data_IF_139597227650
#
_entry.id   IF_139597227650
#
_cell.length_a   1.000
_cell.length_b   1.000
_cell.length_c   1.000
_cell.angle_alpha   90.00
_cell.angle_beta   90.00
_cell.angle_gamma   90.00
#
_symmetry.space_group_name_H-M   'P 1'
#
loop_
_entity.id
_entity.type
_entity.pdbx_description
1 polymer ?
#
# COMPACT_ATOMS: atom_id res chain seq x y z
N UNK A 1 19.97 -10.97 -14.84
CA UNK A 1 18.96 -11.00 -14.76
C UNK A 1 18.09 -11.86 -15.57
N UNK A 2 16.97 -12.63 -15.53
CA UNK A 2 16.20 -13.40 -16.45
C UNK A 2 14.81 -12.27 -17.07
N UNK A 3 15.05 -12.72 -18.39
CA UNK A 3 14.42 -11.62 -19.29
C UNK A 3 12.71 -11.53 -18.77
N UNK A 4 11.79 -12.13 -17.25
CA UNK A 4 10.84 -12.64 -16.77
C UNK A 4 10.05 -11.50 -16.80
N UNK A 5 10.42 -10.03 -16.48
CA UNK A 5 10.13 -9.20 -15.66
C UNK A 5 10.07 -8.01 -17.09
N UNK A 6 10.08 -8.19 -18.28
CA UNK A 6 9.91 -7.36 -19.34
C UNK A 6 8.89 -8.06 -19.98
N UNK A 7 7.70 -7.14 -20.40
CA UNK A 7 6.06 -7.51 -21.17
C UNK A 7 6.78 -6.81 -22.43
N UNK A 8 6.33 -7.40 -23.58
CA UNK A 8 6.16 -6.56 -24.91
C UNK A 8 4.52 -6.85 -25.20
N UNK A 9 3.77 -5.91 -25.06
CA UNK A 9 2.18 -5.18 -25.64
C UNK A 9 2.56 -5.39 -26.94
N UNK A 10 1.97 -6.48 -27.91
CA UNK A 10 1.69 -6.21 -29.41
C UNK A 10 0.42 -5.69 -29.88
N UNK A 11 -0.64 -5.74 -28.97
CA UNK A 11 -1.99 -5.82 -29.76
C UNK A 11 -2.53 -4.60 -28.32
N UNK A 12 -3.45 -3.93 -28.59
CA UNK A 12 -4.17 -2.99 -27.85
C UNK A 12 -5.51 -4.32 -27.08
N UNK A 13 -6.15 -4.03 -25.91
CA UNK A 13 -6.96 -4.74 -25.05
C UNK A 13 -6.51 -6.21 -24.51
N UNK A 14 -5.36 -6.43 -24.58
CA UNK A 14 -4.48 -7.65 -24.53
C UNK A 14 -3.68 -7.70 -23.24
N UNK A 15 -4.11 -8.15 -21.57
CA UNK A 15 -3.32 -8.33 -20.65
C UNK A 15 -2.28 -9.61 -21.17
N UNK A 16 -0.85 -8.37 -21.08
CA UNK A 16 0.45 -9.53 -20.70
C UNK A 16 0.69 -9.78 -19.41
N UNK A 17 1.40 -10.25 -19.20
CA UNK A 17 1.05 -10.74 -17.76
C UNK A 17 2.52 -11.18 -17.21
N UNK A 18 3.31 -10.40 -15.87
CA UNK A 18 4.48 -10.98 -15.49
C UNK A 18 3.93 -12.36 -14.22
N UNK A 19 4.54 -13.61 -14.28
CA UNK A 19 4.26 -14.58 -13.99
C UNK A 19 4.98 -14.16 -12.07
N UNK A 20 3.91 -15.02 -11.19
CA UNK A 20 4.71 -15.50 -10.13
C UNK A 20 6.18 -15.83 -10.06
N UNK A 21 6.81 -15.48 -9.32
CA UNK A 21 8.01 -16.10 -8.76
C UNK A 21 8.75 -15.40 -9.88
N UNK A 22 8.80 -14.23 -10.68
CA UNK A 22 9.68 -13.93 -11.35
C UNK A 22 10.77 -12.70 -10.74
N UNK A 23 10.05 -11.68 -9.63
CA UNK A 23 10.55 -11.02 -8.68
C UNK A 23 11.48 -11.97 -7.83
N UNK A 24 12.82 -11.58 -7.72
CA UNK A 24 13.63 -12.48 -6.90
C UNK A 24 14.19 -11.35 -6.66
N UNK A 25 13.97 -10.89 -5.16
CA UNK A 25 14.97 -10.11 -4.43
C UNK A 25 15.94 -11.23 -3.64
N UNK A 26 17.46 -10.62 -3.32
CA UNK A 26 18.21 -11.03 -2.80
C UNK A 26 18.18 -10.77 -1.20
N UNK A 27 18.28 -12.09 -0.16
CA UNK A 27 19.06 -11.69 1.02
C UNK A 27 18.81 -10.53 1.67
N UNK A 28 18.13 -10.23 2.60
CA UNK A 28 18.63 -8.83 3.25
C UNK A 28 17.87 -7.39 2.37
N UNK A 29 17.47 -7.86 1.64
CA UNK A 29 16.59 -6.60 0.78
C UNK A 29 15.08 -6.53 0.70
N UNK A 30 14.44 -5.71 0.71
CA UNK A 30 13.49 -5.48 0.47
C UNK A 30 12.90 -4.36 -0.66
N UNK A 31 11.51 -4.87 -1.01
CA UNK A 31 11.25 -3.47 -2.07
C UNK A 31 9.90 -2.67 -1.88
N UNK A 32 10.27 -1.83 -1.32
CA UNK A 32 9.19 -0.46 -1.16
C UNK A 32 8.68 0.01 -2.38
N UNK A 33 9.22 -0.07 -3.72
CA UNK A 33 9.07 0.65 -5.00
C UNK A 33 8.89 -0.60 -6.00
N UNK A 34 8.13 -0.95 -6.53
CA UNK A 34 8.61 -1.18 -8.35
C UNK A 34 8.63 0.10 -9.11
N UNK A 35 9.37 -0.11 -10.28
CA UNK A 35 9.46 0.87 -11.07
C UNK A 35 9.27 -0.12 -12.62
N UNK A 36 8.32 0.82 -13.40
CA UNK A 36 7.47 -0.02 -14.66
C UNK A 36 7.91 1.36 -15.81
N UNK A 37 9.22 0.87 -16.28
CA UNK A 37 9.90 1.56 -17.63
C UNK A 37 8.83 0.91 -18.87
N UNK A 38 8.15 2.11 -19.22
CA UNK A 38 7.45 2.06 -20.60
C UNK A 38 8.30 2.64 -21.94
N UNK A 39 8.52 1.39 -22.71
CA UNK A 39 9.05 2.01 -24.11
C UNK A 39 7.89 2.14 -25.17
N UNK A 40 7.81 3.10 -25.68
CA UNK A 40 6.26 3.11 -26.28
C UNK A 40 6.30 3.80 -27.69
N UNK A 41 6.59 2.86 -29.16
CA UNK A 41 6.71 3.69 -30.50
C UNK A 41 5.69 4.60 -30.51
N UNK A 42 5.38 6.14 -30.84
CA UNK A 42 4.86 6.66 -31.32
C UNK A 42 4.35 6.74 -32.64
N UNK A 43 3.60 6.88 -33.82
CA UNK A 43 3.44 7.50 -35.58
C UNK A 43 2.93 8.82 -35.27
N UNK A 44 3.91 9.71 -35.88
CA UNK A 44 3.16 10.92 -36.28
C UNK A 44 2.65 11.19 -37.22
N UNK A 45 1.28 11.68 -37.77
CA UNK A 45 0.73 12.26 -38.99
C UNK A 45 0.14 13.13 -39.23
N UNK A 46 0.58 14.06 -38.07
CA UNK A 46 -0.33 15.10 -37.60
C UNK A 46 -0.14 16.44 -38.91
N UNK A 47 0.89 15.82 -40.26
CA UNK A 47 1.87 17.14 -40.91
C UNK A 47 2.75 17.96 -40.47
N UNK A 48 3.10 18.25 -39.25
CA UNK A 48 4.19 19.05 -38.93
C UNK A 48 4.99 17.87 -37.28
N UNK A 49 6.25 18.44 -37.18
CA UNK A 49 6.44 17.55 -35.72
C UNK A 49 6.23 18.18 -34.75
N UNK A 50 5.63 16.96 -33.83
CA UNK A 50 4.83 17.70 -32.55
C UNK A 50 5.39 16.83 -31.00
N UNK A 51 5.02 18.05 -30.34
CA UNK A 51 5.41 16.83 -28.78
C UNK A 51 4.12 17.00 -28.21
N UNK A 52 3.68 15.91 -27.44
CA UNK A 52 2.66 15.76 -26.63
C UNK A 52 2.11 16.81 -25.61
N UNK A 53 1.19 17.28 -25.43
CA UNK A 53 0.90 18.25 -24.27
C UNK A 53 1.06 17.60 -23.32
N UNK A 54 0.65 18.35 -22.41
CA UNK A 54 0.06 17.66 -20.96
C UNK A 54 -0.70 16.89 -21.02
N UNK A 55 -1.74 17.28 -20.96
CA UNK A 55 -3.52 16.16 -21.38
C UNK A 55 -2.84 15.35 -22.29
N UNK A 56 -2.55 14.93 -23.55
CA UNK A 56 -2.21 13.93 -24.39
C UNK A 56 -1.11 13.53 -23.35
N UNK A 57 -0.24 13.46 -22.98
CA UNK A 57 0.61 12.78 -22.09
C UNK A 57 -0.35 11.75 -20.95
N UNK A 58 -0.76 12.66 -20.55
CA UNK A 58 -2.09 12.10 -19.35
C UNK A 58 -2.94 10.92 -20.17
N UNK A 59 -3.69 11.41 -21.11
CA UNK A 59 -4.39 10.24 -21.98
C UNK A 59 -3.47 8.97 -22.62
N UNK A 60 -2.59 9.57 -23.09
CA UNK A 60 -1.19 8.49 -23.05
C UNK A 60 -0.97 7.16 -21.92
N UNK A 61 -0.58 8.00 -20.73
CA UNK A 61 -1.04 6.65 -19.42
C UNK A 61 -2.52 6.20 -19.41
N UNK A 62 -2.93 6.78 -19.37
CA UNK A 62 -4.58 6.63 -19.24
C UNK A 62 -4.71 5.32 -19.85
N UNK A 63 -3.93 5.14 -20.87
CA UNK A 63 -4.69 4.06 -21.82
C UNK A 63 -3.78 2.59 -21.37
N UNK A 64 -2.51 2.48 -20.77
CA UNK A 64 -2.14 1.54 -20.10
C UNK A 64 -2.62 1.00 -18.20
N UNK A 65 -3.20 0.01 -18.46
CA UNK A 65 -4.08 -0.17 -17.35
C UNK A 65 -3.47 -1.48 -16.48
N UNK A 66 -3.49 -1.54 -15.52
CA UNK A 66 -2.57 -2.31 -14.60
C UNK A 66 -3.21 -2.50 -13.48
N UNK A 67 -2.82 -4.19 -13.02
CA UNK A 67 -3.63 -4.91 -12.07
C UNK A 67 -2.13 -5.57 -11.42
N UNK A 68 -2.05 -5.54 -9.82
CA UNK A 68 -0.93 -6.12 -9.13
C UNK A 68 -1.64 -6.54 -8.35
N UNK A 69 -1.52 -8.44 -8.01
CA UNK A 69 -2.09 -9.18 -7.68
C UNK A 69 -0.69 -9.75 -6.75
N UNK A 70 -1.38 -10.36 -5.59
CA UNK A 70 0.16 -11.22 -4.63
C UNK A 70 -1.08 -11.78 -3.71
N UNK A 71 0.05 -12.96 -2.85
CA UNK A 71 -0.63 -13.87 -2.01
C UNK A 71 -0.93 -15.18 -2.37
N UNK A 72 -1.53 -15.99 -1.44
CA UNK A 72 -1.79 -17.44 -2.23
C UNK A 72 -2.56 -17.14 -3.18
N UNK A 73 -2.59 -17.95 -4.40
CA UNK A 73 -3.16 -17.70 -5.80
C UNK A 73 -3.66 -16.44 -6.44
N UNK A 74 -3.18 -15.06 -6.28
CA UNK A 74 -3.62 -13.75 -5.74
C UNK A 74 -4.90 -12.99 -5.20
N UNK A 75 -4.96 -14.19 -4.69
CA UNK A 75 -6.26 -13.49 -3.86
C UNK A 75 -6.31 -11.84 -3.44
N UNK A 76 -5.02 -10.99 -3.20
CA UNK A 76 -4.86 -9.93 -2.51
C UNK A 76 -4.82 -8.89 -4.08
N UNK A 77 -5.69 -7.70 -4.33
CA UNK A 77 -5.45 -7.19 -5.34
C UNK A 77 -5.39 -5.49 -5.07
N UNK A 78 -4.47 -4.98 -4.44
CA UNK A 78 -4.27 -3.40 -3.84
C UNK A 78 -4.12 -2.46 -5.03
N UNK A 79 -4.09 -3.35 -6.73
CA UNK A 79 -4.21 -2.18 -7.74
C UNK A 79 -5.56 -3.20 -8.69
N UNK A 80 -6.50 -2.85 -9.06
CA UNK A 80 -6.78 -3.76 -10.01
C UNK A 80 -7.45 -2.38 -11.09
N UNK A 81 -7.33 -2.90 -12.14
CA UNK A 81 -7.01 -2.29 -13.33
C UNK A 81 -6.52 -0.76 -13.32
N UNK A 82 -5.86 -0.22 -12.65
CA UNK A 82 -5.34 0.95 -12.51
C UNK A 82 -4.71 1.74 -13.58
N UNK A 83 -5.36 2.91 -14.47
CA UNK A 83 -4.35 3.57 -15.40
C UNK A 83 -3.04 4.03 -14.98
N UNK A 84 -2.03 3.80 -15.61
CA UNK A 84 -1.03 4.59 -15.50
C UNK A 84 -0.95 5.72 -14.56
N UNK A 85 -1.77 7.02 -15.23
CA UNK A 85 -1.62 8.10 -14.92
C UNK A 85 -1.82 8.33 -13.72
N UNK A 86 -3.26 7.33 -13.29
CA UNK A 86 -3.53 6.99 -11.65
C UNK A 86 -1.80 6.56 -10.41
N UNK A 87 -1.46 5.58 -11.70
CA UNK A 87 -0.67 5.39 -10.82
C UNK A 87 0.84 6.02 -10.48
N UNK A 88 0.61 7.17 -11.35
CA UNK A 88 1.80 8.34 -11.29
C UNK A 88 1.24 9.03 -10.48
N UNK A 89 -0.11 9.24 -9.69
CA UNK A 89 -0.40 10.37 -8.93
C UNK A 89 0.35 9.65 -7.70
N UNK A 90 -0.51 8.36 -7.39
CA UNK A 90 -0.31 7.61 -6.24
C UNK A 90 0.95 7.32 -5.62
N UNK A 91 1.96 7.28 -6.85
CA UNK A 91 3.43 7.10 -6.68
C UNK A 91 4.06 7.96 -6.49
N UNK A 92 3.55 9.67 -6.93
CA UNK A 92 4.08 10.73 -6.60
C UNK A 92 3.66 10.90 -5.05
N UNK A 93 2.43 10.94 -4.61
CA UNK A 93 1.68 11.36 -3.44
C UNK A 93 2.75 10.06 -2.33
N UNK A 94 3.05 9.18 -3.00
CA UNK A 94 3.40 7.84 -1.81
C UNK A 94 5.01 7.92 -1.73
N UNK A 95 5.43 8.37 -2.52
CA UNK A 95 7.40 8.43 -3.03
C UNK A 95 7.77 9.89 -2.78
N UNK A 96 6.63 11.08 -3.08
CA UNK A 96 6.99 12.59 -2.96
C UNK A 96 8.23 12.83 -3.82
N UNK A 97 7.91 12.40 -5.06
CA UNK A 97 8.70 12.55 -6.32
C UNK A 97 7.85 12.17 -7.74
N UNK A 98 7.82 13.20 -8.41
CA UNK A 98 7.51 12.57 -9.95
C UNK A 98 8.37 11.31 -10.54
N UNK A 99 7.85 10.77 -11.59
CA UNK A 99 8.80 10.04 -12.29
C UNK A 99 9.67 10.57 -13.59
N UNK A 100 10.89 9.80 -14.19
CA UNK A 100 11.47 10.24 -15.18
C UNK A 100 10.72 10.21 -16.65
N UNK A 101 10.74 10.89 -17.01
CA UNK A 101 10.39 10.78 -18.03
C UNK A 101 9.22 11.78 -18.65
N UNK A 102 8.45 12.44 -17.76
CA UNK A 102 7.16 13.31 -18.02
C UNK A 102 7.66 14.78 -18.66
N UNK A 103 8.85 15.31 -18.45
CA UNK A 103 8.79 16.81 -19.27
C UNK A 103 10.03 16.20 -19.56
N UNK A 104 10.70 15.06 -19.85
CA UNK A 104 11.82 15.12 -20.74
C UNK A 104 11.50 14.89 -22.54
N UNK A 105 12.54 16.01 -22.87
CA UNK A 105 12.56 16.54 -24.20
C UNK A 105 13.50 15.71 -25.49
N UNK A 106 14.34 15.34 -24.69
CA UNK A 106 15.02 13.89 -25.30
C UNK A 106 14.57 12.46 -25.51
N UNK A 107 14.43 11.64 -24.83
CA UNK A 107 14.08 10.79 -24.43
C UNK A 107 12.42 10.02 -24.15
N UNK A 108 11.76 11.54 -23.49
CA UNK A 108 10.30 11.00 -22.56
C UNK A 108 9.65 11.67 -23.46
N UNK A 109 8.40 11.87 -22.11
CA UNK A 109 6.69 12.00 -23.22
C UNK A 109 6.25 13.63 -23.48
N UNK A 110 7.48 14.41 -23.18
CA UNK A 110 7.48 15.54 -23.79
C UNK A 110 8.69 15.52 -25.03
N UNK A 111 9.09 14.63 -25.40
CA UNK A 111 10.06 14.80 -26.67
C UNK A 111 9.17 15.08 -28.18
N UNK A 112 9.56 15.68 -29.08
CA UNK A 112 9.16 15.86 -30.09
C UNK A 112 9.51 15.20 -30.85
N UNK A 113 8.14 14.55 -31.43
CA UNK A 113 8.08 13.35 -32.27
C UNK A 113 8.03 14.05 -33.97
N UNK A 114 9.30 13.71 -34.84
CA UNK A 114 8.90 14.06 -36.17
C UNK A 114 7.55 13.57 -37.23
N UNK A 115 7.13 14.26 -37.88
CA UNK A 115 6.42 14.25 -39.00
C UNK A 115 6.63 12.48 -40.05
N UNK A 116 5.54 11.81 -39.79
CA UNK A 116 5.80 10.54 -40.93
C UNK A 116 6.73 9.53 -40.39
N UNK A 117 7.59 9.95 -39.38
CA UNK A 117 8.29 8.53 -38.14
C UNK A 117 7.26 8.37 -37.13
N UNK A 118 7.70 7.20 -37.04
CA UNK A 118 7.21 6.37 -35.73
C UNK A 118 8.50 6.61 -34.63
N UNK A 119 8.55 7.21 -33.46
CA UNK A 119 9.51 7.70 -32.43
C UNK A 119 8.94 7.17 -31.24
N UNK A 120 10.25 6.20 -30.40
CA UNK A 120 10.60 6.26 -29.14
C UNK A 120 10.34 7.11 -28.65
N UNK A 121 8.90 6.88 -26.93
CA UNK A 121 8.99 7.73 -26.03
C UNK A 121 9.47 6.99 -24.76
N UNK A 122 9.89 7.29 -23.62
CA UNK A 122 10.58 6.16 -22.56
C UNK A 122 9.37 7.08 -21.12
N UNK A 123 9.10 6.41 -20.21
CA UNK A 123 8.85 6.51 -19.48
C UNK A 123 8.59 5.79 -18.21
N UNK A 124 8.86 5.95 -16.77
CA UNK A 124 9.10 5.33 -15.95
C UNK A 124 7.54 5.51 -15.02
N UNK A 125 7.25 4.40 -14.02
CA UNK A 125 5.63 4.43 -13.96
C UNK A 125 6.64 3.77 -12.29
N UNK A 126 6.08 4.83 -10.98
CA UNK A 126 6.49 4.12 -9.62
C UNK A 126 4.79 3.30 -9.13
N UNK A 127 5.31 2.17 -8.57
CA UNK A 127 4.30 1.35 -8.61
C UNK A 127 4.71 0.99 -6.69
N UNK A 128 4.04 1.81 -5.54
CA UNK A 128 4.36 1.40 -4.18
C UNK A 128 3.63 -0.07 -3.84
N UNK A 129 5.00 -0.39 -3.54
CA UNK A 129 4.92 -2.10 -2.98
C UNK A 129 4.82 -2.21 -1.44
N UNK A 130 4.77 -0.66 -0.67
CA UNK A 130 5.07 -1.28 1.00
C UNK A 130 4.78 0.29 1.16
N UNK A 131 4.53 0.66 2.69
CA UNK A 131 4.34 1.46 3.25
C UNK A 131 4.67 3.07 3.65
N UNK A 132 4.50 4.32 3.52
CA UNK A 132 5.45 5.39 3.95
C UNK A 132 5.08 5.08 5.35
N UNK A 133 6.53 5.26 5.77
CA UNK A 133 6.36 4.56 7.51
C UNK A 133 6.18 5.78 8.45
N UNK A 134 7.51 6.73 8.48
CA UNK A 134 7.45 8.45 9.26
C UNK A 134 8.18 9.39 8.38
N UNK A 135 8.09 10.46 8.73
CA UNK A 135 9.04 11.69 8.13
C UNK A 135 9.38 12.31 9.82
N UNK A 136 10.11 11.89 10.48
CA UNK A 136 10.89 12.40 11.58
C UNK A 136 12.43 13.12 11.35
N UNK A 137 12.82 14.31 10.81
CA UNK A 137 13.90 14.71 10.91
C UNK A 137 14.89 14.54 9.60
N UNK A 138 13.50 14.62 8.58
CA UNK A 138 13.92 14.18 7.35
C UNK A 138 14.23 13.37 6.41
N UNK A 139 14.04 11.38 7.25
CA UNK A 139 14.12 10.74 6.77
C UNK A 139 12.88 9.93 6.46
N UNK A 140 12.47 9.50 4.89
CA UNK A 140 11.63 8.99 4.53
C UNK A 140 11.94 7.41 5.05
N UNK A 141 11.39 6.26 5.78
CA UNK A 141 11.16 5.15 6.01
C UNK A 141 10.57 4.48 5.28
N UNK A 142 10.98 4.28 4.24
CA UNK A 142 10.44 3.11 3.32
C UNK A 142 9.96 1.84 4.26
N UNK A 143 8.52 1.34 4.33
CA UNK A 143 8.88 -0.36 4.55
C UNK A 143 8.15 -0.35 3.31
N UNK A 144 8.39 -2.11 3.05
CA UNK A 144 9.05 -2.70 1.91
C UNK A 144 8.93 -4.12 1.90
N UNK A 145 8.57 -4.98 0.96
CA UNK A 145 8.22 -6.49 0.75
C UNK A 145 9.73 -7.17 0.87
N UNK A 146 10.08 -7.59 1.27
CA UNK A 146 10.84 -8.92 1.57
C UNK A 146 10.80 -10.10 0.10
N UNK A 147 11.81 -11.23 -0.12
CA UNK A 147 11.72 -11.88 -1.34
C UNK A 147 10.89 -12.85 -1.22
N UNK A 148 10.29 -13.15 0.05
CA UNK A 148 9.10 -14.06 -0.03
C UNK A 148 7.80 -13.58 -0.29
N UNK A 149 7.20 -12.27 -0.07
CA UNK A 149 6.20 -11.68 -0.67
C UNK A 149 6.49 -11.21 -2.01
N UNK A 150 8.08 -10.69 -2.17
CA UNK A 150 7.74 -10.27 -3.93
C UNK A 150 7.20 -11.62 -4.67
N UNK A 151 7.95 -12.55 -4.17
CA UNK A 151 7.95 -13.75 -4.92
C UNK A 151 6.35 -13.82 -5.57
N UNK A 152 5.85 -13.71 -4.64
CA UNK A 152 4.13 -14.26 -4.74
C UNK A 152 3.43 -12.89 -6.12
N UNK A 153 3.87 -11.95 -6.37
CA UNK A 153 3.47 -10.99 -6.93
C UNK A 153 3.49 -11.20 -8.32
N UNK A 154 2.24 -11.02 -8.73
CA UNK A 154 1.79 -10.98 -10.32
C UNK A 154 1.38 -9.29 -10.65
N UNK A 155 2.02 -9.10 -12.21
CA UNK A 155 1.25 -7.90 -12.76
C UNK A 155 0.79 -8.57 -14.44
N UNK A 156 -0.69 -8.06 -14.18
CA UNK A 156 -1.19 -7.70 -15.77
C UNK A 156 -0.96 -6.47 -16.01
N UNK A 157 -0.41 -6.12 -17.11
CA UNK A 157 -0.43 -4.61 -17.97
C UNK A 157 -1.38 -5.19 -19.48
N UNK A 158 -1.71 -4.15 -20.15
CA UNK A 158 -2.54 -4.00 -21.17
C UNK A 158 -2.65 -2.48 -21.61
N UNK A 159 -2.41 -2.37 -22.52
CA UNK A 159 -2.96 -0.63 -23.27
C UNK A 159 -4.65 -0.88 -24.37
N UNK A 160 -5.15 0.29 -23.77
CA UNK A 160 -6.64 0.14 -24.28
C UNK A 160 -6.60 0.05 -25.85
N UNK A 161 -6.07 1.35 -26.31
CA UNK A 161 -6.03 2.19 -27.81
C UNK A 161 -4.92 2.28 -28.02
N UNK A 162 -4.89 1.99 -29.33
CA UNK A 162 -3.98 2.35 -30.11
C UNK A 162 -3.80 4.01 -30.53
N UNK A 163 -4.81 4.78 -30.42
CA UNK A 163 -4.80 6.07 -30.31
C UNK A 163 -4.84 6.63 -29.65
N UNK A 164 -3.80 7.69 -29.27
CA UNK A 164 -3.44 9.01 -28.53
C UNK A 164 -3.90 10.31 -28.81
N UNK A 165 -4.04 10.55 -29.37
CA UNK A 165 -4.82 12.17 -30.04
C UNK A 165 -4.59 12.38 -31.90
N UNK A 166 -5.40 13.22 -31.96
CA UNK A 166 -5.55 13.62 -33.09
C UNK A 166 -3.67 13.30 -34.08
N UNK A 167 -3.75 12.81 -34.95
CA UNK A 167 -2.40 11.86 -35.86
C UNK A 167 -1.61 11.58 -35.00
N UNK A 168 -1.76 11.17 -33.45
CA UNK A 168 -1.14 10.45 -33.22
C UNK A 168 -1.06 8.88 -32.38
N UNK A 169 -0.51 7.51 -33.13
CA UNK A 169 -0.91 6.57 -32.20
C UNK A 169 -0.03 5.67 -32.15
N UNK A 170 0.30 4.76 -31.37
CA UNK A 170 1.02 3.75 -30.78
C UNK A 170 0.88 3.04 -32.07
N UNK A 171 2.60 2.66 -32.07
CA UNK A 171 2.39 2.35 -33.79
C UNK A 171 4.12 0.97 -33.67
N UNK A 172 3.54 -0.01 -33.09
CA UNK A 172 4.58 -1.36 -32.94
C UNK A 172 4.92 -1.94 -31.86
N UNK A 173 5.82 -2.24 -31.17
CA UNK A 173 5.56 -3.35 -29.60
C UNK A 173 5.80 -2.10 -28.92
N UNK A 174 4.74 -1.98 -27.76
CA UNK A 174 5.25 -1.78 -26.68
C UNK A 174 6.37 -2.23 -25.51
N UNK A 175 7.05 -2.08 -24.92
CA UNK A 175 8.07 -2.61 -23.92
C UNK A 175 7.80 -2.21 -22.69
N UNK A 176 7.20 -3.07 -21.74
CA UNK A 176 7.09 -3.10 -19.87
C UNK A 176 8.24 -3.61 -19.32
N UNK A 177 9.45 -2.61 -18.37
CA UNK A 177 10.26 -3.09 -18.02
C UNK A 177 10.10 -2.81 -16.36
N UNK A 178 9.58 -4.07 -15.55
CA UNK A 178 9.36 -4.09 -14.09
C UNK A 178 10.97 -4.27 -13.08
N UNK A 179 11.03 -3.38 -12.31
CA UNK A 179 12.37 -3.00 -11.63
C UNK A 179 12.21 -2.90 -10.55
N UNK A 180 12.74 -4.32 -9.64
CA UNK A 180 12.45 -4.06 -8.11
C UNK A 180 13.44 -2.79 -7.68
N UNK A 181 12.61 -2.11 -6.60
CA UNK A 181 14.09 -0.88 -6.18
C UNK A 181 13.97 -1.31 -4.46
N UNK A 182 15.46 -1.97 -4.94
CA UNK A 182 15.99 -2.61 -3.23
C UNK A 182 16.36 -2.00 -2.71
N UNK A 183 15.86 -1.99 -1.45
CA UNK A 183 16.91 -1.22 -0.21
C UNK A 183 17.68 -2.74 0.75
N UNK A 184 18.37 -2.05 1.42
CA UNK A 184 18.94 -2.80 2.66
C UNK A 184 17.89 -3.21 3.70
N UNK A 185 17.85 -4.12 3.98
CA UNK A 185 17.25 -4.43 5.43
C UNK A 185 17.87 -6.12 6.31
N UNK A 186 17.23 -5.70 7.66
CA UNK A 186 17.56 -7.03 8.40
C UNK A 186 16.41 -8.08 8.25
N UNK A 187 16.52 -9.39 7.69
CA UNK A 187 15.81 -10.29 7.17
C UNK A 187 15.14 -10.40 6.28
N UNK A 188 13.99 -11.24 5.93
CA UNK A 188 12.97 -10.93 4.94
C UNK A 188 11.67 -10.51 5.95
N UNK A 189 11.08 -10.06 5.29
CA UNK A 189 9.79 -9.06 5.39
C UNK A 189 8.71 -9.23 4.55
N UNK A 190 7.53 -9.03 5.42
CA UNK A 190 6.70 -8.68 4.72
C UNK A 190 5.59 -7.52 5.23
N UNK A 191 4.73 -6.94 4.02
CA UNK A 191 4.04 -5.55 4.75
C UNK A 191 2.87 -5.84 3.67
N UNK A 192 2.13 -4.96 4.23
CA UNK A 192 0.27 -4.67 3.72
C UNK A 192 0.75 -3.52 2.88
N UNK A 193 0.45 -4.31 1.57
CA UNK A 193 0.05 -3.20 0.18
C UNK A 193 -1.01 -1.76 0.49
N UNK A 194 -0.87 -0.94 0.50
CA UNK A 194 -2.34 0.65 0.26
C UNK A 194 -2.83 -0.11 -0.87
N UNK A 195 -4.46 -0.43 -1.19
CA UNK A 195 -5.33 0.06 -2.13
C UNK A 195 -5.81 1.06 -2.86
N UNK A 196 -5.86 0.98 -3.46
CA UNK A 196 -6.93 2.24 -4.25
C UNK A 196 -8.53 1.49 -4.87
N UNK A 197 -9.31 2.28 -4.22
CA UNK A 197 -10.61 2.05 -5.04
C UNK A 197 -11.28 3.68 -5.62
N UNK A 198 -12.23 3.72 -6.42
CA UNK A 198 -13.35 4.58 -6.52
C UNK A 198 -14.55 4.45 -6.19
N UNK A 199 -15.09 5.35 -5.41
CA UNK A 199 -16.49 4.72 -4.38
C UNK A 199 -17.23 5.74 -4.93
N UNK A 200 -18.60 5.22 -6.02
CA UNK A 200 -19.32 6.68 -5.91
C UNK A 200 -20.61 6.38 -5.12
N UNK A 201 -20.88 7.61 -4.37
CA UNK A 201 -22.28 7.22 -3.45
C UNK A 201 -23.31 8.35 -3.84
N UNK A 202 -24.03 7.88 -3.94
CA UNK A 202 -25.48 8.18 -3.70
C UNK A 202 -26.30 9.47 -2.89
N UNK A 203 -25.97 8.79 -1.68
CA UNK A 203 -26.86 9.01 -0.49
C UNK A 203 -25.71 10.37 -0.35
N UNK A 204 -26.47 10.95 1.35
CA UNK A 204 -25.54 11.70 1.89
C UNK A 204 -24.49 11.63 2.79
N UNK A 205 -24.14 10.55 2.76
CA UNK A 205 -23.34 9.90 3.99
C UNK A 205 -22.60 8.74 2.65
N UNK A 206 -21.44 9.01 2.33
CA UNK A 206 -20.40 7.83 1.76
C UNK A 206 -19.54 7.05 2.89
N UNK A 207 -19.52 5.93 2.74
CA UNK A 207 -19.01 5.28 3.22
C UNK A 207 -17.83 4.07 2.83
N UNK A 208 -16.67 4.74 3.44
CA UNK A 208 -15.38 3.85 2.67
C UNK A 208 -15.07 3.07 3.88
N UNK A 209 -14.38 1.63 3.20
CA UNK A 209 -14.01 0.82 3.53
C UNK A 209 -12.95 1.01 4.75
N UNK A 210 -13.16 0.21 6.09
CA UNK A 210 -12.41 0.47 6.73
C UNK A 210 -10.82 0.09 6.63
N UNK A 211 -9.73 0.93 7.54
CA UNK A 211 -8.40 0.79 7.28
C UNK A 211 -7.71 2.04 8.01
N UNK A 212 -6.41 2.05 7.63
CA UNK A 212 -5.77 3.37 7.44
C UNK A 212 -5.53 4.54 6.31
N UNK A 213 -6.75 5.24 6.39
CA UNK A 213 -6.66 6.11 5.40
C UNK A 213 -5.07 6.93 4.88
N UNK A 214 -5.24 6.84 3.97
CA UNK A 214 -3.87 7.92 3.39
C UNK A 214 -4.42 8.77 2.14
N UNK A 215 -4.70 8.95 1.56
CA UNK A 215 -5.23 10.02 1.06
C UNK A 215 -6.91 9.78 0.38
N UNK A 216 -8.01 10.86 0.42
CA UNK A 216 -8.85 10.68 0.02
C UNK A 216 -9.42 11.79 -0.95
N UNK A 217 -9.40 11.34 -2.20
CA UNK A 217 -9.72 12.27 -3.40
C UNK A 217 -11.33 12.75 -3.59
N UNK A 218 -11.75 13.36 -4.07
CA UNK A 218 -13.02 14.14 -5.06
C UNK A 218 -13.01 14.01 -6.36
N UNK A 219 -13.69 13.04 -6.84
CA UNK A 219 -13.52 12.77 -8.49
C UNK A 219 -14.66 12.98 -9.43
N UNK A 220 -15.65 13.97 -8.54
CA UNK A 220 -17.00 13.95 -8.89
C UNK A 220 -16.98 15.04 -10.50
N UNK A 221 -16.08 15.88 -10.32
CA UNK A 221 -15.68 17.14 -11.18
C UNK A 221 -13.79 17.00 -11.32
N UNK A 222 -13.67 17.82 -12.64
CA UNK A 222 -12.41 18.35 -12.98
C UNK A 222 -11.81 18.70 -11.84
N UNK A 223 -10.74 18.68 -11.60
CA UNK A 223 -9.40 19.32 -10.69
C UNK A 223 -9.84 20.76 -10.31
N UNK A 224 -10.24 21.20 -9.06
CA UNK A 224 -10.30 22.93 -8.29
C UNK A 224 -11.71 23.19 -8.92
N UNK A 225 -12.46 22.68 -9.69
CA UNK A 225 -13.69 22.69 -9.87
C UNK A 225 -15.43 21.71 -9.35
N UNK A 226 -14.51 21.33 -7.82
CA UNK A 226 -15.43 20.93 -7.25
C UNK A 226 -16.70 21.70 -6.75
N UNK A 227 -18.17 21.03 -6.79
CA UNK A 227 -19.06 21.84 -6.39
C UNK A 227 -19.68 21.25 -4.96
N UNK A 228 -18.28 20.48 -3.99
CA UNK A 228 -18.64 19.96 -2.82
C UNK A 228 -18.32 21.04 -1.66
N UNK A 229 -19.46 21.99 -1.74
CA UNK A 229 -19.40 23.05 -0.76
C UNK A 229 -19.29 23.27 0.54
N UNK A 230 -19.89 22.10 1.10
CA UNK A 230 -20.30 21.69 2.59
C UNK A 230 -20.27 20.33 2.75
N UNK A 231 -19.38 20.14 3.59
CA UNK A 231 -19.06 18.56 4.03
C UNK A 231 -17.92 18.29 5.45
N UNK A 232 -19.02 16.91 6.24
CA UNK A 232 -17.83 16.56 7.22
C UNK A 232 -17.20 15.68 7.21
N UNK A 233 -15.69 15.38 7.63
CA UNK A 233 -15.39 14.13 7.35
C UNK A 233 -15.05 13.39 8.68
N UNK A 234 -15.29 12.62 8.83
CA UNK A 234 -14.98 11.63 10.70
C UNK A 234 -14.59 10.60 10.05
N UNK A 235 -13.23 9.89 11.13
CA UNK A 235 -12.84 9.04 10.58
C UNK A 235 -13.00 8.10 12.45
N UNK A 236 -13.86 6.93 12.22
CA UNK A 236 -14.00 6.30 13.94
C UNK A 236 -14.27 7.09 14.91
N UNK A 237 -15.17 8.17 14.95
CA UNK A 237 -15.42 8.81 15.77
C UNK A 237 -14.40 10.31 15.67
N UNK A 238 -13.35 10.30 15.09
CA UNK A 238 -12.67 11.49 15.16
C UNK A 238 -12.82 12.72 14.10
N UNK A 239 -13.33 13.81 14.23
CA UNK A 239 -13.65 14.76 13.74
C UNK A 239 -12.35 15.40 13.04
N UNK A 240 -12.11 14.79 11.55
CA UNK A 240 -11.45 15.44 10.45
C UNK A 240 -11.65 16.92 10.14
N UNK A 241 -12.48 17.48 9.39
CA UNK A 241 -12.77 18.56 8.82
C UNK A 241 -14.46 18.56 9.40
N UNK A 242 -15.37 19.57 9.54
CA UNK A 242 -16.53 20.44 10.12
C UNK A 242 -16.62 21.48 9.21
N UNK A 243 -18.19 21.05 8.58
CA UNK A 243 -19.05 21.89 7.33
C UNK A 243 -17.52 23.42 6.96
N UNK A 244 -16.78 22.29 6.11
CA UNK A 244 -15.89 22.82 5.10
C UNK A 244 -16.20 22.69 3.87
N UNK A 245 -15.69 23.40 2.57
CA UNK A 245 -16.00 23.52 1.69
C UNK A 245 -14.43 22.24 1.00
N UNK A 246 -14.64 21.57 -0.20
CA UNK A 246 -13.40 20.86 -0.87
C UNK A 246 -12.05 22.20 -1.26
N UNK A 247 -12.87 23.28 -1.56
CA UNK A 247 -11.66 24.02 -1.84
C UNK A 247 -10.73 25.05 -0.73
N UNK A 248 -11.34 24.96 0.43
CA UNK A 248 -10.79 24.84 1.74
C UNK A 248 -10.13 24.28 2.24
N UNK A 249 -10.23 23.31 2.19
CA UNK A 249 -9.38 21.64 2.88
C UNK A 249 -8.12 22.20 1.45
N UNK A 250 -8.48 21.59 -0.05
CA UNK A 250 -7.04 22.31 -0.83
C UNK A 250 -6.20 23.66 -0.42
N UNK A 251 -6.44 24.45 0.18
CA UNK A 251 -5.97 25.68 1.05
C UNK A 251 -5.14 25.07 2.22
N UNK A 252 -6.21 24.42 2.85
CA UNK A 252 -5.48 24.82 4.28
C UNK A 252 -4.01 23.70 3.91
N UNK A 253 -4.01 22.20 3.01
CA UNK A 253 -3.36 21.54 2.78
C UNK A 253 -2.22 22.00 2.36
N UNK A 254 -2.23 23.36 1.51
CA UNK A 254 -1.00 24.09 0.42
C UNK A 254 -0.18 24.88 1.51
N UNK A 255 -0.94 25.59 2.48
CA UNK A 255 -1.00 26.72 3.45
C UNK A 255 -0.29 25.89 4.97
N UNK A 256 -0.55 24.67 5.33
CA UNK A 256 0.38 24.37 6.95
C UNK A 256 1.55 23.72 6.40
N UNK A 257 1.70 23.18 5.53
CA UNK A 257 2.82 22.46 5.59
C UNK A 257 4.13 22.40 4.62
N UNK A 258 4.89 23.54 4.72
CA UNK A 258 6.37 24.18 4.23
C UNK A 258 7.21 22.73 3.57
N UNK A 259 7.28 21.63 3.98
CA UNK A 259 7.83 19.88 3.55
C UNK A 259 7.23 19.37 2.38
N UNK A 260 5.87 19.79 2.37
CA UNK A 260 4.98 19.96 1.26
C UNK A 260 5.69 20.67 -0.17
N UNK A 261 6.75 19.93 -0.59
CA UNK A 261 7.27 20.60 -1.49
C UNK A 261 6.48 20.44 -2.80
N UNK A 262 6.33 20.89 -4.12
CA UNK A 262 5.84 20.89 -5.44
C UNK A 262 5.42 19.15 -5.54
N UNK A 263 6.78 19.01 -5.87
CA UNK A 263 7.01 17.03 -6.13
C UNK A 263 6.59 16.36 -5.20
N UNK A 264 6.18 16.83 -3.81
CA UNK A 264 5.22 15.44 -2.63
C UNK A 264 4.12 16.07 -2.08
N UNK A 265 3.63 17.23 -3.15
CA UNK A 265 2.08 17.48 -3.59
C UNK A 265 1.21 16.61 -4.56
N UNK A 266 0.21 16.73 -4.51
CA UNK A 266 -0.63 16.18 -6.12
C UNK A 266 -1.40 17.07 -5.88
N UNK A 267 -1.63 18.07 -5.09
CA UNK A 267 -3.05 18.95 -5.27
C UNK A 267 -2.56 20.29 -6.39
N UNK A 268 -1.81 20.02 -7.16
CA UNK A 268 -2.14 20.51 -8.33
C UNK A 268 -2.59 19.48 -9.79
N UNK A 269 -2.88 18.32 -9.48
CA UNK A 269 -3.63 17.82 -10.37
C UNK A 269 -5.29 17.09 -9.52
N UNK A 270 -5.25 16.59 -8.23
CA UNK A 270 -6.63 16.27 -7.62
C UNK A 270 -6.98 16.84 -6.72
N UNK A 271 -8.42 17.16 -6.30
CA UNK A 271 -8.89 17.64 -6.18
C UNK A 271 -8.87 16.78 -4.30
N UNK A 272 -8.27 16.88 -3.20
CA UNK A 272 -7.76 16.27 -2.18
C UNK A 272 -8.65 16.90 -1.07
N UNK A 273 -9.24 15.47 -0.46
CA UNK A 273 -10.26 15.98 1.09
C UNK A 273 -9.64 15.69 1.83
N UNK A 274 -8.63 14.42 1.71
CA UNK A 274 -7.51 14.20 3.12
C UNK A 274 -6.00 13.88 3.22
N UNK A 275 -5.09 13.86 3.47
CA UNK A 275 -4.15 13.39 2.89
C UNK A 275 -3.01 13.24 4.16
N UNK A 276 -2.42 12.08 3.85
CA UNK A 276 -1.33 12.04 5.59
C UNK A 276 0.30 13.13 5.20
N UNK A 277 0.45 14.16 5.62
CA UNK A 277 1.38 14.66 5.50
C UNK A 277 2.51 14.51 5.77
N UNK A 278 3.40 15.27 5.15
CA UNK A 278 4.50 15.00 5.12
C UNK A 278 5.33 15.65 6.58
N UNK A 279 5.72 14.74 7.58
CA UNK A 279 6.39 15.01 9.12
C UNK A 279 5.33 14.28 9.84
N UNK A 280 3.54 13.65 9.55
CA UNK A 280 3.17 13.02 10.47
C UNK A 280 3.55 11.88 11.20
N UNK A 281 3.60 11.99 12.49
CA UNK A 281 4.02 10.61 12.97
C UNK A 281 2.98 9.47 13.01
N UNK A 282 3.09 8.30 13.08
CA UNK A 282 2.60 6.93 13.01
C UNK A 282 1.23 6.98 13.96
N UNK A 283 2.17 7.22 14.99
CA UNK A 283 1.26 7.29 16.10
C UNK A 283 -0.38 7.99 16.40
N UNK A 284 -0.06 9.33 15.42
CA UNK A 284 -0.94 10.17 15.11
C UNK A 284 -2.08 10.16 13.41
N UNK A 285 -1.76 8.97 13.20
CA UNK A 285 -2.51 8.75 12.38
C UNK A 285 -3.92 8.19 12.57
N UNK A 286 -4.93 8.53 12.34
CA UNK A 286 -6.10 8.15 12.13
C UNK A 286 -6.47 7.20 11.43
N UNK A 287 -7.14 5.71 11.97
CA UNK A 287 -7.48 4.75 11.66
C UNK A 287 -9.25 4.27 12.07
N UNK A 288 -9.88 3.68 11.00
CA UNK A 288 -11.16 3.46 10.99
C UNK A 288 -11.93 3.44 9.48
N UNK A 289 -13.17 3.32 9.54
CA UNK A 289 -13.87 3.52 8.58
C UNK A 289 -14.34 5.06 8.31
N UNK A 290 -13.92 5.77 7.37
CA UNK A 290 -14.20 6.85 7.04
C UNK A 290 -15.29 7.07 6.85
N UNK A 291 -16.09 8.43 7.29
CA UNK A 291 -17.62 8.64 6.83
C UNK A 291 -17.60 10.01 6.34
N UNK A 292 -18.04 10.37 5.42
CA UNK A 292 -17.86 11.41 4.61
C UNK A 292 -19.47 12.17 4.36
N UNK A 293 -19.43 13.26 5.18
CA UNK A 293 -21.46 13.47 5.10
C UNK A 293 -20.98 14.89 4.59
N UNK A 294 -22.60 14.48 3.17
CA UNK A 294 -22.81 16.34 2.70
C UNK A 294 -23.43 16.82 3.42
N UNK A 295 -23.04 17.97 3.74
CA UNK A 295 -23.86 18.91 5.35
C UNK A 295 -25.27 19.10 4.47
N UNK A 296 -24.59 19.96 3.30
CA UNK A 296 -25.90 20.42 2.11
C UNK A 296 -25.44 19.48 1.00
N UNK A 297 -26.69 18.52 0.39
CA UNK A 297 -26.76 17.82 -0.55
C UNK A 297 -26.65 18.46 -2.11
N UNK A 298 -25.08 18.91 -1.84
CA UNK A 298 -25.00 19.76 -3.24
C UNK A 298 -24.63 18.98 -4.37
N UNK A 299 -24.28 17.88 -4.58
CA UNK A 299 -24.04 16.68 -5.34
C UNK A 299 -25.13 15.47 -5.21
N UNK A 300 -25.57 15.19 -6.49
CA UNK A 300 -26.86 14.32 -6.66
C UNK A 300 -25.86 12.54 -6.53
N UNK A 301 -24.32 12.97 -6.83
CA UNK A 301 -23.81 11.91 -6.42
C UNK A 301 -22.01 12.29 -6.50
N UNK A 302 -21.87 11.64 -5.30
CA UNK A 302 -20.21 11.72 -5.05
C UNK A 302 -19.28 10.99 -5.78
N UNK A 303 -18.35 11.14 -6.56
CA UNK A 303 -17.24 10.18 -6.70
C UNK A 303 -16.26 10.58 -5.66
N UNK A 304 -15.58 9.13 -4.98
CA UNK A 304 -13.88 9.80 -4.11
C UNK A 304 -13.26 8.07 -4.75
N UNK A 305 -12.58 8.80 -4.59
CA UNK A 305 -10.99 7.74 -5.12
C UNK A 305 -10.58 8.00 -3.26
N UNK A 306 -10.19 6.56 -2.73
CA UNK A 306 -9.19 6.10 -1.74
C UNK A 306 -8.56 5.43 -1.62
N UNK A 307 -7.30 5.87 -1.38
CA UNK A 307 -5.79 5.20 -1.00
C UNK A 307 -5.82 5.02 0.37
N UNK A 308 -5.88 3.54 0.58
CA UNK A 308 -6.00 3.12 1.95
C UNK A 308 -4.91 2.02 2.39
N UNK A 309 -4.47 1.43 3.46
CA UNK A 309 -3.54 0.46 3.92
C UNK A 309 -5.44 -0.28 4.96
N UNK A 310 -5.58 -1.71 3.77
CA UNK A 310 -6.76 -2.44 4.70
C UNK A 310 -6.53 -3.27 5.80
N UNK A 311 -7.54 -3.17 6.39
CA UNK A 311 -7.23 -4.41 7.48
C UNK A 311 -7.28 -5.26 7.06
N UNK A 312 -6.44 -6.52 7.31
CA UNK A 312 -6.20 -7.61 7.20
C UNK A 312 -6.75 -8.68 8.02
N UNK A 313 -7.91 -9.65 7.47
CA UNK A 313 -8.20 -10.87 8.39
C UNK A 313 -6.76 -11.61 8.69
N UNK A 314 -7.57 -12.12 9.94
CA UNK A 314 -6.18 -12.79 10.57
C UNK A 314 -6.44 -14.14 9.31
N UNK A 315 -7.38 -14.88 9.02
CA UNK A 315 -7.05 -16.23 7.93
C UNK A 315 -6.03 -15.61 7.68
N UNK A 316 -6.31 -14.50 6.31
CA UNK A 316 -5.73 -14.63 5.16
C UNK A 316 -4.40 -14.03 5.59
N UNK A 317 -3.73 -13.73 6.70
CA UNK A 317 -2.48 -13.40 7.04
C UNK A 317 -1.86 -15.19 7.18
N UNK A 318 -2.41 -15.57 8.05
CA UNK A 318 -2.01 -16.98 8.27
C UNK A 318 -1.46 -17.69 7.07
N UNK A 319 -2.90 -17.70 5.93
CA UNK A 319 -3.13 -18.24 4.66
C UNK A 319 -1.61 -17.72 3.75
N UNK A 320 -0.74 -16.28 3.99
CA UNK A 320 -0.03 -15.85 3.61
C UNK A 320 1.51 -16.46 4.15
N UNK A 321 1.12 -16.36 5.56
CA UNK A 321 2.45 -17.00 6.56
C UNK A 321 2.83 -18.44 6.04
N UNK A 322 1.49 -19.20 5.57
CA UNK A 322 1.93 -20.34 5.33
C UNK A 322 2.56 -20.81 3.92
N UNK A 323 2.20 -19.81 3.12
CA UNK A 323 2.47 -19.54 1.54
C UNK A 323 4.67 -19.59 1.67
N UNK A 324 4.32 -18.47 2.64
CA UNK A 324 5.91 -18.10 2.62
C UNK A 324 6.69 -19.07 3.02
N UNK A 325 6.07 -20.27 3.79
CA UNK A 325 6.79 -21.50 4.75
C UNK A 325 6.97 -22.37 3.35
N UNK A 326 6.11 -22.73 3.03
CA UNK A 326 5.85 -23.35 1.63
C UNK A 326 7.17 -23.44 0.46
N UNK A 327 6.85 -21.62 0.26
CA UNK A 327 7.85 -20.96 -1.09
C UNK A 327 9.38 -21.11 -0.37
N UNK A 328 9.89 -21.13 0.90
CA UNK A 328 11.43 -21.79 1.37
C UNK A 328 11.19 -22.63 1.64
N UNK A 329 10.29 -23.94 1.59
CA UNK A 329 10.67 -25.02 2.03
C UNK A 329 11.21 -25.35 3.75
N UNK A 330 11.15 -24.26 4.56
CA UNK A 330 11.74 -24.10 5.67
C UNK A 330 10.67 -23.93 6.61
N UNK A 331 10.42 -24.28 8.41
CA UNK A 331 9.98 -23.98 8.99
C UNK A 331 10.26 -22.12 9.22
N UNK A 332 8.72 -21.21 9.63
CA UNK A 332 9.33 -19.86 9.89
C UNK A 332 8.39 -19.44 11.50
N UNK A 333 8.48 -18.91 11.43
CA UNK A 333 7.98 -17.40 12.52
C UNK A 333 7.65 -16.15 12.12
N UNK A 334 6.26 -15.98 12.03
CA UNK A 334 5.74 -14.73 11.74
C UNK A 334 5.75 -13.67 12.61
N UNK A 335 6.38 -12.55 13.02
CA UNK A 335 6.61 -11.74 14.01
C UNK A 335 6.84 -10.39 13.65
N UNK A 336 5.72 -9.51 14.16
CA UNK A 336 5.93 -8.23 14.14
C UNK A 336 7.16 -7.11 14.27
N UNK A 337 7.23 -6.30 13.17
CA UNK A 337 8.38 -6.14 13.34
C UNK A 337 8.62 -4.72 14.86
N UNK A 338 7.26 -4.08 15.43
CA UNK A 338 7.57 -3.72 16.62
C UNK A 338 7.79 -4.47 17.95
N UNK A 339 7.29 -5.99 17.78
CA UNK A 339 7.76 -6.94 19.23
C UNK A 339 9.18 -7.51 18.97
N UNK A 340 9.98 -6.90 17.77
CA UNK A 340 11.35 -7.50 17.34
C UNK A 340 12.19 -6.12 17.90
N UNK A 341 11.85 -4.61 17.66
CA UNK A 341 12.65 -3.88 17.81
C UNK A 341 12.22 -2.84 19.26
N UNK A 342 10.94 -3.36 19.75
CA UNK A 342 10.90 -2.98 21.05
C UNK A 342 9.90 -1.78 20.98
N UNK A 343 9.33 -1.74 19.71
CA UNK A 343 8.60 -0.38 19.59
C UNK A 343 7.44 -0.13 19.99
N UNK A 344 6.39 0.75 20.63
CA UNK A 344 5.50 0.71 21.33
C UNK A 344 5.07 1.67 20.15
N UNK A 345 3.71 0.93 19.52
CA UNK A 345 2.82 1.64 18.39
C UNK A 345 1.72 1.52 19.43
N UNK A 346 0.62 2.56 19.48
CA UNK A 346 -0.64 2.62 19.94
C UNK A 346 -1.52 0.99 18.96
N UNK A 347 -2.63 0.23 19.89
CA UNK A 347 -3.04 -0.57 19.42
C UNK A 347 -4.12 -0.36 18.31
N UNK A 348 -4.34 0.51 17.83
CA UNK A 348 -5.50 1.25 16.99
C UNK A 348 -4.71 0.67 15.37
N UNK A 349 -3.22 0.92 15.23
CA UNK A 349 -2.01 0.74 14.24
C UNK A 349 -1.44 -0.39 14.67
N UNK A 350 -1.21 -1.29 15.68
CA UNK A 350 -0.75 -2.72 15.29
C UNK A 350 -0.94 -3.84 13.55
N UNK A 351 -2.31 -3.37 13.79
CA UNK A 351 -3.01 -4.24 12.21
C UNK A 351 -1.81 -4.33 11.00
N UNK A 352 -1.67 -2.73 10.98
CA UNK A 352 -0.83 -2.39 10.08
C UNK A 352 0.30 -2.56 9.83
N UNK A 353 1.15 -2.81 10.79
CA UNK A 353 2.98 -3.14 11.18
C UNK A 353 2.80 -4.69 10.06
N UNK A 354 4.18 -3.87 9.51
CA UNK A 354 5.03 -4.87 8.90
C UNK A 354 5.73 -5.83 9.68
N UNK A 355 5.66 -7.43 9.38
CA UNK A 355 6.26 -8.74 10.19
C UNK A 355 7.70 -8.73 9.32
N UNK A 356 8.36 -9.65 10.10
CA UNK A 356 9.84 -10.35 9.79
C UNK A 356 8.97 -11.27 9.80
N UNK A 357 9.94 -11.99 9.14
CA UNK A 357 9.68 -13.93 8.69
C UNK A 357 11.13 -14.46 9.28
N UNK A 358 10.96 -15.38 10.46
CA UNK A 358 12.22 -15.60 10.69
C UNK A 358 12.49 -17.07 10.90
N UNK A 359 13.71 -17.48 10.34
CA UNK A 359 14.14 -18.86 10.26
C UNK A 359 14.80 -19.27 11.23
N UNK A 360 14.37 -20.24 12.01
CA UNK A 360 14.57 -21.42 13.15
C UNK A 360 16.63 -20.93 14.04
N UNK A 361 17.37 -20.38 12.83
CA UNK A 361 18.43 -19.50 12.62
C UNK A 361 18.89 -18.02 13.56
N UNK A 362 17.75 -17.97 13.43
CA UNK A 362 17.62 -16.86 13.56
C UNK A 362 17.36 -16.54 15.06
N UNK A 363 18.36 -15.45 15.84
CA UNK A 363 18.29 -15.64 16.73
C UNK A 363 17.05 -14.46 18.45
N UNK A 364 15.99 -13.84 16.86
CA UNK A 364 15.14 -13.57 17.20
C UNK A 364 14.17 -14.83 17.68
N UNK A 365 14.15 -16.03 16.40
CA UNK A 365 12.90 -16.93 16.61
C UNK A 365 13.02 -17.32 18.39
N UNK A 366 13.76 -17.35 19.18
CA UNK A 366 13.42 -18.19 20.78
C UNK A 366 13.22 -16.80 21.16
N UNK A 367 13.19 -15.85 21.19
CA UNK A 367 12.98 -14.51 21.71
C UNK A 367 11.66 -14.08 21.39
N UNK A 368 10.51 -14.18 20.74
CA UNK A 368 9.17 -13.48 20.21
C UNK A 368 8.29 -14.33 20.04
N UNK A 369 7.13 -13.99 20.37
CA UNK A 369 5.84 -14.85 20.39
C UNK A 369 5.87 -14.83 18.68
N UNK A 370 4.49 -15.21 17.68
CA UNK A 370 4.19 -14.83 16.80
C UNK A 370 3.23 -16.10 15.94
N UNK A 371 3.30 -16.31 14.53
CA UNK A 371 3.01 -17.15 13.85
C UNK A 371 3.93 -18.10 13.20
N UNK A 372 3.58 -19.57 13.87
CA UNK A 372 4.77 -20.30 13.45
C UNK A 372 3.90 -21.27 12.31
N UNK A 373 4.46 -21.63 11.30
CA UNK A 373 4.46 -22.19 9.93
C UNK A 373 5.63 -23.13 9.80
N UNK A 374 5.03 -24.53 9.51
CA UNK A 374 6.07 -25.83 8.98
C UNK A 374 5.81 -25.82 7.39
N UNK A 375 6.84 -26.43 6.47
CA UNK A 375 6.76 -26.31 4.98
C UNK A 375 5.62 -27.78 5.10
N UNK A 376 5.33 -28.03 4.08
CA UNK A 376 4.15 -28.90 3.30
C UNK A 376 2.53 -29.05 4.37
N UNK A 377 2.38 -27.79 5.03
CA UNK A 377 1.45 -27.49 5.79
C UNK A 377 0.63 -26.81 5.50
N UNK A 378 -0.82 -26.05 5.44
CA UNK A 378 -1.48 -25.00 5.24
C UNK A 378 -1.78 -24.68 6.67
N UNK A 379 -1.59 -25.32 8.14
CA UNK A 379 -1.69 -25.17 9.28
C UNK A 379 -0.66 -23.93 9.84
N UNK A 380 -0.94 -22.54 10.37
CA UNK A 380 -0.42 -21.91 10.85
C UNK A 380 -0.94 -22.28 12.50
N UNK A 381 -0.31 -21.79 13.51
CA UNK A 381 -0.50 -22.06 14.57
C UNK A 381 0.15 -20.58 15.59
N UNK A 382 -0.41 -20.31 16.56
CA UNK A 382 0.69 -19.58 17.34
C UNK A 382 1.21 -19.94 18.54
N UNK A 383 2.44 -19.39 18.39
CA UNK A 383 3.82 -19.89 19.09
C UNK A 383 4.40 -19.08 19.90
N UNK A 384 4.49 -19.38 20.75
CA UNK A 384 5.32 -18.53 21.99
C UNK A 384 6.59 -19.40 22.53
N UNK A 385 7.97 -18.95 22.59
CA UNK A 385 8.81 -19.71 23.13
C UNK A 385 8.98 -20.47 23.99
N UNK A 386 9.50 -21.76 24.43
CA UNK A 386 9.44 -21.64 26.17
C UNK A 386 9.66 -21.06 26.77
N UNK A 387 10.66 -19.93 27.13
CA UNK A 387 11.57 -19.25 27.55
C UNK A 387 10.27 -18.01 27.92
N UNK A 388 10.12 -17.48 27.13
CA UNK A 388 9.63 -16.41 26.87
C UNK A 388 7.88 -16.52 27.61
N UNK A 389 7.24 -18.20 27.18
CA UNK A 389 6.10 -18.83 27.84
C UNK A 389 6.72 -18.65 29.48
N UNK A 390 7.31 -19.22 29.64
CA UNK A 390 7.45 -19.89 31.30
C UNK A 390 7.59 -18.13 32.20
N UNK A 391 8.19 -17.39 31.40
CA UNK A 391 8.24 -16.17 32.18
C UNK A 391 7.26 -15.02 31.77
N UNK A 392 6.52 -15.48 30.67
CA UNK A 392 4.86 -14.54 30.79
C UNK A 392 3.76 -15.58 31.22
N UNK A 393 3.85 -16.54 31.89
CA UNK A 393 2.90 -16.83 32.93
C UNK A 393 3.34 -16.73 34.47
N UNK A 394 4.72 -16.63 34.52
CA UNK A 394 4.96 -16.00 35.84
C UNK A 394 4.23 -14.97 36.58
N UNK A 395 4.81 -13.87 35.29
CA UNK A 395 4.13 -12.79 35.44
C UNK A 395 2.88 -12.63 35.48
N UNK A 396 2.23 -13.18 34.64
CA UNK A 396 0.81 -13.73 34.69
C UNK A 396 0.14 -13.62 35.85
N UNK A 397 0.55 -15.07 36.45
CA UNK A 397 -0.16 -15.54 37.47
C UNK A 397 0.54 -14.30 38.91
N UNK A 398 1.41 -13.58 38.80
CA UNK A 398 1.45 -13.07 40.06
C UNK A 398 0.98 -12.07 40.09
N UNK A 399 0.44 -11.04 38.69
CA UNK A 399 -0.44 -10.33 38.68
C UNK A 399 -2.28 -10.94 39.42
N UNK A 400 -2.25 -11.84 38.28
CA UNK A 400 -3.54 -12.18 39.03
C UNK A 400 -3.42 -12.19 40.61
N UNK A 401 -2.58 -13.14 41.37
CA UNK A 401 -2.32 -13.67 42.43
C UNK A 401 -2.52 -12.39 43.38
N UNK A 402 -2.02 -10.68 42.84
CA UNK A 402 -2.34 -9.67 43.45
C UNK A 402 -3.18 -8.75 43.22
N UNK A 403 -4.17 -9.35 42.17
CA UNK A 403 -5.54 -8.79 41.98
C UNK A 403 -5.45 -7.69 40.79
N UNK A 404 -4.23 -7.41 40.59
CA UNK A 404 -3.84 -6.73 39.23
C UNK A 404 -4.42 -6.74 37.95
N UNK A 405 -5.68 -7.05 38.20
CA UNK A 405 -5.94 -7.71 36.13
C UNK A 405 -5.92 -7.10 35.16
N UNK A 406 -5.52 -5.60 35.12
CA UNK A 406 -5.18 -4.66 34.17
C UNK A 406 -4.11 -5.27 33.38
N UNK A 407 -2.60 -5.70 34.66
CA UNK A 407 -1.32 -6.22 34.55
C UNK A 407 -1.38 -6.93 33.57
N UNK A 408 -2.15 -8.21 34.30
CA UNK A 408 -1.96 -9.32 33.61
C UNK A 408 -2.81 -9.35 32.24
N UNK A 409 -3.90 -8.62 32.04
CA UNK A 409 -4.30 -8.46 30.69
C UNK A 409 -3.07 -7.78 29.17
N UNK A 410 -2.35 -6.74 29.91
CA UNK A 410 -1.36 -6.45 29.33
C UNK A 410 -0.40 -7.18 28.73
N UNK A 411 0.24 -8.26 29.41
CA UNK A 411 0.95 -9.50 29.15
C UNK A 411 0.27 -10.13 27.82
N UNK A 412 -0.90 -10.15 28.12
CA UNK A 412 -1.56 -11.17 26.72
C UNK A 412 -1.61 -10.07 25.39
N UNK A 413 -2.06 -8.96 25.70
CA UNK A 413 -1.74 -7.81 25.08
C UNK A 413 -0.65 -8.13 24.15
N UNK A 414 0.87 -7.89 25.12
CA UNK A 414 1.82 -8.08 24.85
C UNK A 414 2.45 -8.90 23.69
N UNK A 415 1.81 -10.28 23.71
CA UNK A 415 1.65 -11.58 22.88
C UNK A 415 1.11 -11.67 22.21
N UNK A 416 0.01 -11.23 22.21
CA UNK A 416 -1.28 -11.09 20.89
C UNK A 416 -0.57 -10.40 19.81
N UNK A 417 -0.10 -8.73 20.18
CA UNK A 417 0.31 -7.64 19.21
C UNK A 417 1.98 -8.40 18.81
N UNK A 418 2.28 -9.26 19.14
CA UNK A 418 3.75 -9.98 18.48
C UNK A 418 3.35 -11.07 17.25
N UNK A 419 2.02 -11.44 17.09
CA UNK A 419 1.28 -12.49 16.19
C UNK A 419 1.08 -11.30 15.21
N UNK A 420 1.31 -11.21 14.09
CA UNK A 420 0.62 -10.51 12.64
C UNK A 420 -0.97 -10.78 12.70
N UNK A 421 -1.41 -9.68 12.22
CA UNK A 421 -2.97 -10.14 12.32
C UNK A 421 -3.85 -10.01 13.60
N UNK A 422 -2.86 -10.31 14.55
CA UNK A 422 -3.73 -10.61 16.00
C UNK A 422 -4.61 -9.67 16.52
N UNK A 423 -4.20 -8.47 16.19
CA UNK A 423 -5.19 -7.11 16.37
C UNK A 423 -5.89 -6.59 15.04
N UNK A 424 -7.34 -6.98 15.34
CA UNK A 424 -7.94 -6.58 13.21
C UNK A 424 -8.90 -5.31 13.55
N UNK A 425 -8.81 -4.71 14.48
CA UNK A 425 -9.77 -3.06 14.13
C UNK A 425 -10.33 -2.44 15.18
N UNK A 426 -11.02 -0.94 14.96
CA UNK A 426 -11.63 -0.48 15.84
C UNK A 426 -11.54 0.08 17.11
N UNK A 427 -10.62 -0.47 17.70
CA UNK A 427 -9.86 0.08 19.14
C UNK A 427 -8.80 -1.41 19.99
N UNK A 428 -8.81 -2.60 18.47
CA UNK A 428 -7.61 -3.23 18.83
C UNK A 428 -8.48 -3.98 20.10
N UNK A 429 -7.50 -4.22 21.27
CA UNK A 429 -7.10 -5.37 22.18
C UNK A 429 -8.02 -4.85 23.48
N UNK A 430 -8.49 -3.45 23.38
CA UNK A 430 -9.47 -2.79 24.09
C UNK A 430 -10.98 -2.83 24.24
N UNK A 431 -11.33 -3.40 23.13
CA UNK A 431 -13.13 -3.32 23.39
C UNK A 431 -13.66 -5.23 23.49
N UNK A 432 -12.25 -6.02 23.75
CA UNK A 432 -12.39 -7.71 24.20
C UNK A 432 -11.35 -8.17 24.16
N UNK A 433 -10.65 -9.34 24.05
CA UNK A 433 -10.01 -10.26 23.57
C UNK A 433 -10.16 -10.82 22.17
N UNK A 434 -9.07 -10.34 20.86
CA UNK A 434 -9.46 -10.91 19.51
C UNK A 434 -9.26 -12.91 19.71
N UNK A 435 -9.78 -13.77 19.04
CA UNK A 435 -9.43 -15.18 18.38
C UNK A 435 -8.00 -15.54 19.14
N UNK A 436 -7.13 -14.96 18.32
CA UNK A 436 -5.37 -14.79 18.89
C UNK A 436 -5.61 -14.46 20.72
N UNK A 437 -5.93 -13.33 20.85
CA UNK A 437 -5.97 -13.10 22.64
C UNK A 437 -6.53 -14.12 23.22
N UNK A 438 -7.58 -14.92 22.84
CA UNK A 438 -8.25 -16.05 23.42
C UNK A 438 -6.96 -16.40 23.91
N UNK A 439 -6.69 -17.10 22.54
CA UNK A 439 -5.39 -18.47 22.51
C UNK A 439 -4.29 -17.73 23.27
N UNK A 440 -3.84 -16.67 23.15
CA UNK A 440 -2.56 -16.38 23.68
C UNK A 440 -3.01 -16.19 25.38
N UNK A 441 -4.14 -16.22 25.84
CA UNK A 441 -4.62 -16.11 27.38
C UNK A 441 -4.61 -17.96 27.67
N UNK A 442 -5.13 -18.40 27.00
CA UNK A 442 -5.26 -20.21 27.15
C UNK A 442 -4.00 -20.63 26.81
N UNK A 443 -2.53 -20.05 25.85
CA UNK A 443 -1.42 -20.20 26.59
C UNK A 443 -1.16 -20.05 27.74
N UNK A 444 -1.44 -18.98 28.33
CA UNK A 444 -0.75 -18.64 29.61
C UNK A 444 -1.79 -19.73 31.11
N UNK A 445 -2.92 -19.67 31.02
CA UNK A 445 -3.75 -20.20 31.34
C UNK A 445 -3.74 -21.99 31.89
N UNK A 446 -3.08 -22.52 30.53
CA UNK A 446 -2.94 -23.94 30.56
C UNK A 446 -1.32 -24.41 32.22
N UNK A 447 -2.72 -24.64 32.87
CA UNK A 447 -1.78 -25.13 34.17
C UNK A 447 -0.88 -26.18 33.41
N UNK A 448 0.43 -26.63 34.10
CA UNK A 448 1.33 -27.85 34.11
C UNK A 448 1.14 -29.39 33.16
#
# INVERSE_FOLDING_TARGET
>A
MKKGNVLTLTTPGIFQKVKRGTFELLKGKVMPVMLCKLTVPIANSSGGAVALSAAERKTLLSLFILTLTHGRNGHRKPFNALPLDKMRQLGRFAVGQDVAGWDNTSTGLARSLPNGQTTAVEFWSLIPTGMLHQLRGGQRVWKGVGRSQASTIEIDLKYSSAAVASGLAISGNVVAEFVPLAQSAKGDRADYFAEYIEVEEKDKVAKLPPGLPLLITELSAAHAASALSSFQLEIDGELIHDNVSAADVLVELEGVNPELTAEASITDEVTVLYAVVPGQEWKDLPTGAPRLEQLKKDLSSVTLGYYYVPIVEEEKVKGDVATFANFRNKPLRAVTLAAIEGLKNPDRLAPFEPFRLLDMDDAEFEKVAGLYAQPGSDSVAESIPPTVLARARAMYNQHLGEGETKSADDIVKQLTRAAPGGVQNARGLGKGLSGTGIQMRGLLLKAR
#
